data_IF_395065829087
#
_entry.id   IF_395065829087
#
_cell.length_a   1.000
_cell.length_b   1.000
_cell.length_c   1.000
_cell.angle_alpha   90.00
_cell.angle_beta   90.00
_cell.angle_gamma   90.00
#
_symmetry.space_group_name_H-M   'P 1'
#
loop_
_entity.id
_entity.type
_entity.pdbx_description
1 polymer ?
#
# COMPACT_ATOMS: atom_id res chain seq x y z
N UNK A 1 1.18 -4.31 10.09
CA UNK A 1 -0.41 -5.00 9.17
C UNK A 1 1.03 -5.58 7.78
N UNK A 2 1.46 -5.18 7.57
CA UNK A 2 2.54 -6.00 6.12
C UNK A 2 2.62 -7.29 6.19
N UNK A 3 3.03 -7.85 7.33
CA UNK A 3 3.46 -9.55 7.79
C UNK A 3 2.07 -10.09 7.81
N UNK A 4 1.11 -9.80 8.41
CA UNK A 4 -0.22 -10.04 8.78
C UNK A 4 -0.72 -10.30 7.27
N UNK A 5 -0.57 -9.78 6.26
CA UNK A 5 -1.42 -9.42 5.20
C UNK A 5 -0.55 -10.94 4.12
N UNK A 6 0.68 -11.57 4.02
CA UNK A 6 0.96 -12.42 3.28
C UNK A 6 2.47 -12.19 2.78
N UNK A 7 2.91 -10.75 2.81
CA UNK A 7 4.30 -10.18 2.44
C UNK A 7 5.22 -10.63 3.11
N UNK A 8 6.16 -11.15 2.03
CA UNK A 8 7.43 -11.49 2.66
C UNK A 8 8.63 -10.82 3.42
N UNK A 9 9.24 -11.00 3.61
CA UNK A 9 10.24 -10.33 4.30
C UNK A 9 11.44 -9.62 3.29
N UNK A 10 11.82 -10.01 2.14
CA UNK A 10 11.90 -9.69 1.03
C UNK A 10 11.35 -8.55 0.68
N UNK A 11 10.11 -8.64 0.66
CA UNK A 11 8.92 -7.53 -0.62
C UNK A 11 8.94 -6.46 0.62
N UNK A 12 8.69 -6.69 1.97
CA UNK A 12 8.99 -6.00 3.34
C UNK A 12 10.04 -4.64 3.01
N UNK A 13 11.27 -5.30 2.99
CA UNK A 13 12.32 -4.69 3.28
C UNK A 13 12.64 -3.72 1.20
N UNK A 14 11.98 -4.09 0.65
CA UNK A 14 11.77 -3.44 -0.58
C UNK A 14 11.12 -2.25 -1.34
N UNK A 15 10.05 -2.10 -0.44
CA UNK A 15 9.17 -1.18 -0.22
C UNK A 15 9.81 0.44 0.27
N UNK A 16 10.46 0.63 1.37
CA UNK A 16 11.26 2.08 1.44
C UNK A 16 12.25 2.20 0.09
N UNK A 17 12.78 1.81 -0.71
CA UNK A 17 13.50 1.95 -1.93
C UNK A 17 12.90 1.67 -3.29
N UNK A 18 11.42 1.37 -3.54
CA UNK A 18 10.60 1.67 -4.38
C UNK A 18 10.83 0.49 -5.13
N UNK A 19 11.27 -0.42 -4.86
CA UNK A 19 12.28 -1.46 -5.28
C UNK A 19 11.14 -2.82 -5.57
N UNK A 20 10.08 -2.78 -6.68
CA UNK A 20 9.03 -3.32 -7.31
C UNK A 20 9.52 -4.57 -8.13
N UNK A 21 10.69 -5.19 -8.06
CA UNK A 21 11.48 -5.87 -8.61
C UNK A 21 10.56 -7.76 -8.50
N UNK A 22 10.72 -7.45 -6.67
CA UNK A 22 9.97 -8.82 -6.09
C UNK A 22 8.24 -8.85 -6.39
N UNK A 23 7.28 -8.10 -6.94
CA UNK A 23 6.20 -7.63 -6.84
C UNK A 23 5.49 -8.07 -7.98
N UNK A 24 4.99 -9.04 -8.10
CA UNK A 24 4.05 -9.13 -9.53
C UNK A 24 3.58 -8.80 -10.15
N UNK A 25 2.65 -8.69 -11.10
CA UNK A 25 1.63 -7.47 -12.18
C UNK A 25 0.79 -6.74 -11.67
N UNK A 26 0.10 -8.16 -10.61
CA UNK A 26 -1.36 -7.60 -9.95
C UNK A 26 -0.57 -6.76 -9.04
N UNK A 27 0.13 -7.33 -8.23
CA UNK A 27 0.37 -6.34 -7.12
C UNK A 27 0.97 -4.87 -7.52
N UNK A 28 1.66 -4.83 -8.39
CA UNK A 28 2.52 -3.88 -9.11
C UNK A 28 1.07 -2.71 -9.26
N UNK A 29 0.22 -2.87 -9.45
CA UNK A 29 -1.37 -2.38 -10.10
C UNK A 29 -1.58 -1.79 -9.18
N UNK A 30 -1.83 -3.14 -7.87
CA UNK A 30 -2.15 -2.14 -6.80
C UNK A 30 -1.25 -1.06 -5.63
N UNK A 31 -0.27 -1.35 -5.90
CA UNK A 31 0.80 -0.26 -5.33
C UNK A 31 0.27 1.13 -6.17
N UNK A 32 0.44 0.74 -7.68
CA UNK A 32 0.42 2.35 -8.68
C UNK A 32 -0.99 2.87 -8.43
N UNK A 33 -2.54 2.17 -7.60
CA UNK A 33 -3.49 2.93 -7.89
C UNK A 33 -3.32 3.21 -6.10
N UNK A 34 -2.74 2.69 -5.15
CA UNK A 34 -1.73 3.23 -4.10
C UNK A 34 -1.31 4.45 -4.09
N UNK A 35 -0.42 4.93 -5.01
CA UNK A 35 0.34 6.09 -5.09
C UNK A 35 -0.40 7.37 -5.71
N UNK A 36 -1.59 6.60 -6.39
CA UNK A 36 -2.14 7.41 -6.90
C UNK A 36 -3.25 8.21 -6.12
N UNK A 37 -3.72 7.60 -5.26
CA UNK A 37 -4.72 7.53 -4.30
C UNK A 37 -4.21 8.56 -3.22
N UNK A 38 -2.76 8.50 -2.85
CA UNK A 38 -2.09 8.94 -2.01
C UNK A 38 -1.39 10.47 -2.08
N UNK A 39 -1.33 10.78 -3.63
CA UNK A 39 -1.22 12.65 -3.84
C UNK A 39 -2.73 13.33 -3.48
N UNK A 40 -2.05 14.61 -3.32
CA UNK A 40 -3.04 15.63 -3.38
C UNK A 40 -2.78 16.26 -3.87
N UNK A 41 -3.71 17.04 -5.16
CA UNK A 41 -4.78 16.37 -5.35
C UNK A 41 -4.14 14.77 -5.83
N UNK A 42 -5.48 13.65 -5.70
CA UNK A 42 -5.27 12.39 -5.95
C UNK A 42 -6.06 12.48 -7.22
N UNK A 43 -5.18 11.57 -7.84
CA UNK A 43 -5.61 11.85 -9.76
C UNK A 43 -5.67 10.59 -9.97
N UNK A 44 -6.36 8.97 -10.66
CA UNK A 44 -6.71 8.18 -10.93
C UNK A 44 -6.51 8.14 -12.79
N UNK A 45 -5.89 8.16 -13.23
CA UNK A 45 -5.98 8.01 -14.95
C UNK A 45 -6.68 7.25 -15.07
N UNK A 46 -7.81 7.33 -16.66
CA UNK A 46 -8.76 6.52 -17.14
C UNK A 46 -7.54 5.30 -17.31
N UNK A 47 -6.19 5.42 -18.33
CA UNK A 47 -5.39 4.34 -18.38
C UNK A 47 -5.05 3.26 -17.01
N UNK A 48 -5.02 3.83 -15.58
CA UNK A 48 -4.58 3.03 -14.51
C UNK A 48 -6.22 2.47 -14.47
N UNK A 49 -7.13 2.85 -14.31
CA UNK A 49 -8.21 2.48 -14.14
C UNK A 49 -8.98 1.63 -15.60
N UNK A 50 -8.62 1.70 -16.47
CA UNK A 50 -8.57 0.55 -17.33
C UNK A 50 -8.38 -0.54 -17.16
N UNK A 51 -6.60 -0.32 -16.96
CA UNK A 51 -6.14 -1.91 -16.77
C UNK A 51 -6.53 -2.64 -14.89
N UNK A 52 -6.91 -1.47 -14.38
CA UNK A 52 -7.68 -2.28 -12.85
C UNK A 52 -9.00 -3.14 -12.80
N UNK A 53 -9.91 -2.44 -14.24
CA UNK A 53 -10.84 -2.89 -14.38
C UNK A 53 -11.06 -4.54 -15.05
N UNK A 54 -9.40 -4.62 -15.75
CA UNK A 54 -9.45 -5.93 -16.52
C UNK A 54 -8.90 -7.02 -14.87
N UNK A 55 -8.30 -6.65 -14.32
CA UNK A 55 -7.70 -7.56 -13.08
C UNK A 55 -8.80 -7.61 -12.12
N UNK A 56 -9.49 -6.96 -11.79
CA UNK A 56 -10.97 -6.75 -10.43
C UNK A 56 -12.25 -6.67 -11.19
N UNK A 57 -12.76 -7.21 -9.70
CA UNK A 57 -14.55 -6.76 -10.23
C UNK A 57 -14.77 -5.27 -10.11
N UNK A 58 -15.96 -4.39 -10.09
CA UNK A 58 -16.11 -3.25 -9.48
C UNK A 58 -15.86 -3.50 -7.93
N UNK A 59 -16.98 -4.29 -7.50
CA UNK A 59 -16.40 -4.81 -5.80
C UNK A 59 -15.06 -4.69 -5.20
N UNK A 60 -14.25 -5.08 -5.55
CA UNK A 60 -12.97 -5.25 -5.31
C UNK A 60 -11.84 -4.51 -5.53
N UNK A 61 -12.76 -3.93 -6.54
CA UNK A 61 -11.58 -2.17 -6.49
C UNK A 61 -12.33 -0.85 -5.11
N UNK A 62 -14.00 -1.26 -5.26
CA UNK A 62 -14.04 -0.36 -4.24
C UNK A 62 -13.69 -0.46 -3.12
N UNK A 63 -13.13 -2.08 -2.89
CA UNK A 63 -12.55 -2.62 -1.10
C UNK A 63 -11.58 -1.82 -1.09
N UNK A 64 -10.66 -2.11 -2.22
CA UNK A 64 -9.51 -2.00 -2.29
C UNK A 64 -9.40 -0.03 -2.44
N UNK A 65 -9.49 0.67 -2.82
CA UNK A 65 -10.09 2.37 -2.61
C UNK A 65 -10.26 2.61 -1.03
N UNK A 66 -11.54 1.70 -0.84
CA UNK A 66 -11.64 2.09 0.89
C UNK A 66 -10.35 1.93 1.61
N UNK A 67 -9.94 0.34 1.10
CA UNK A 67 -8.75 0.28 2.56
C UNK A 67 -7.54 1.36 2.02
N UNK A 68 -7.29 2.13 0.92
CA UNK A 68 -6.31 2.45 1.14
C UNK A 68 -6.63 4.26 1.65
N UNK A 69 -7.47 4.56 1.09
CA UNK A 69 -8.50 5.69 2.10
C UNK A 69 -7.90 5.83 3.40
N UNK A 70 -8.39 4.49 3.94
CA UNK A 70 -8.49 4.47 5.37
C UNK A 70 -6.99 4.63 6.27
N UNK A 71 -6.17 3.74 5.34
CA UNK A 71 -5.13 4.09 5.54
C UNK A 71 -4.14 5.70 5.66
N UNK A 72 -4.36 6.48 4.55
CA UNK A 72 -4.48 7.70 4.06
C UNK A 72 -4.68 8.89 5.55
N UNK A 73 -5.83 7.83 5.70
CA UNK A 73 -6.55 8.71 6.96
C UNK A 73 -5.80 8.53 8.21
N UNK A 74 -5.49 7.55 8.44
CA UNK A 74 -5.06 6.50 9.63
C UNK A 74 -3.07 7.33 9.79
N UNK A 75 -2.62 7.79 8.60
CA UNK A 75 -1.06 7.87 8.52
C UNK A 75 -1.37 9.70 8.83
N UNK A 76 -2.26 10.59 8.11
CA UNK A 76 -2.41 11.73 8.03
C UNK A 76 -2.96 11.67 9.83
N UNK A 77 -3.69 11.22 10.59
CA UNK A 77 -3.91 11.53 11.76
C UNK A 77 -3.01 11.50 12.68
N UNK A 78 -1.97 9.94 12.21
CA UNK A 78 -1.17 9.50 13.16
C UNK A 78 0.04 10.62 13.20
N UNK A 79 0.42 11.56 12.07
CA UNK A 79 1.35 12.53 12.01
C UNK A 79 0.89 13.77 12.77
N UNK A 80 -0.40 14.20 12.53
CA UNK A 80 -0.94 15.69 13.52
C UNK A 80 -1.05 14.96 14.96
N UNK A 81 -0.88 14.10 15.52
CA UNK A 81 -1.40 13.64 16.79
C UNK A 81 0.27 13.40 17.52
N UNK A 82 1.32 13.12 16.57
CA UNK A 82 2.42 12.06 16.94
C UNK A 82 2.94 11.19 17.48
N UNK A 83 1.97 10.40 17.01
CA UNK A 83 1.17 9.01 17.15
C UNK A 83 2.56 8.01 17.09
N UNK A 84 3.78 7.94 17.81
CA UNK A 84 4.76 7.23 16.98
C UNK A 84 4.25 5.39 16.98
N UNK A 85 4.88 4.38 16.09
CA UNK A 85 5.23 2.93 15.57
C UNK A 85 4.94 2.35 17.48
N UNK A 86 3.79 1.68 17.87
CA UNK A 86 4.67 0.76 18.63
C UNK A 86 6.02 -0.19 17.70
N UNK A 87 7.22 -0.20 18.83
CA UNK A 87 8.26 -0.66 18.04
C UNK A 87 8.42 -2.27 18.29
N UNK A 88 7.41 -2.64 17.37
CA UNK A 88 7.69 -3.92 16.84
C UNK A 88 8.24 -4.19 15.30
N UNK A 89 9.27 -3.41 14.93
CA UNK A 89 9.78 -3.27 14.04
C UNK A 89 11.11 -3.63 14.13
N UNK A 90 12.07 -4.10 15.45
CA UNK A 90 12.84 -4.42 15.54
C UNK A 90 13.02 -6.32 15.44
N UNK A 91 13.63 -6.62 14.55
CA UNK A 91 14.10 -7.86 14.16
C UNK A 91 14.51 -8.59 15.66
N UNK A 92 14.25 -9.41 15.44
CA UNK A 92 14.91 -10.86 16.59
C UNK A 92 16.10 -11.02 15.87
N UNK A 93 17.62 -9.79 16.67
CA UNK A 93 18.60 -9.85 16.46
C UNK A 93 19.04 -9.77 17.76
N UNK A 94 18.83 -11.16 18.61
CA UNK A 94 20.12 -11.29 20.04
C UNK A 94 20.29 -12.58 19.75
N UNK A 95 21.52 -12.51 19.35
CA UNK A 95 22.34 -14.03 20.18
C UNK A 95 22.13 -15.39 19.98
#
# INVERSE_FOLDING_TARGET
MGRKAGLSDEKLRAVPDNNLTSFNDTERLVIELADALTNTPSDVSDELYARLRNQFSEEQLMQLAAQIAFENYRARWNRLFNVESDNVYYGHNAS
#
